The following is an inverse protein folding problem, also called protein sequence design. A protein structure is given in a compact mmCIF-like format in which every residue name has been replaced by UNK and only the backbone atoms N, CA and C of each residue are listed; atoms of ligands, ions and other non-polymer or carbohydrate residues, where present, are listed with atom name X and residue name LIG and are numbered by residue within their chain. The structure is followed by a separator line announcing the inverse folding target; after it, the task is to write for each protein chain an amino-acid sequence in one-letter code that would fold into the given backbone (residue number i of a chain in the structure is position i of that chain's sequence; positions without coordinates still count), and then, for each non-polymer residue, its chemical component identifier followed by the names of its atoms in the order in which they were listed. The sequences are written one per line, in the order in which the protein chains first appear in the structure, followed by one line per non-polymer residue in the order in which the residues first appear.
data_IF_594447412662
#
_entry.id   IF_594447412662
#
_cell.length_a   1.000
_cell.length_b   1.000
_cell.length_c   1.000
_cell.angle_alpha   90.00
_cell.angle_beta   90.00
_cell.angle_gamma   90.00
#
_symmetry.space_group_name_H-M   'P 1'
#
loop_
_entity.id
_entity.type
_entity.pdbx_description
1 polymer ?
#
# COMPACT_ATOMS: atom_id res chain seq x y z
N UNK A 1 57.38 -33.96 -65.66
CA UNK A 1 57.85 -35.13 -65.25
C UNK A 1 58.16 -34.83 -64.18
N UNK A 2 58.22 -35.74 -63.14
CA UNK A 2 58.94 -36.22 -61.44
C UNK A 2 58.66 -34.93 -60.62
N UNK A 3 58.00 -35.03 -59.22
CA UNK A 3 57.10 -35.84 -58.58
C UNK A 3 57.12 -35.59 -57.20
N UNK A 4 55.49 -35.57 -56.84
CA UNK A 4 55.60 -36.51 -55.58
C UNK A 4 56.30 -36.09 -54.32
N UNK A 5 55.91 -35.63 -53.15
CA UNK A 5 55.37 -36.12 -52.09
C UNK A 5 56.37 -36.66 -51.16
N UNK A 6 56.82 -36.59 -49.68
CA UNK A 6 55.43 -37.29 -48.68
C UNK A 6 55.95 -36.74 -47.25
N UNK A 7 54.70 -36.86 -46.39
CA UNK A 7 54.37 -36.63 -45.32
C UNK A 7 55.44 -37.34 -44.09
N UNK A 8 55.49 -36.51 -43.13
CA UNK A 8 55.30 -37.03 -41.78
C UNK A 8 55.18 -36.38 -40.58
N UNK A 9 54.19 -35.70 -39.66
CA UNK A 9 53.40 -36.52 -38.44
C UNK A 9 54.47 -35.42 -37.32
N UNK A 10 53.53 -34.70 -36.98
CA UNK A 10 53.01 -34.10 -35.80
C UNK A 10 54.31 -34.25 -34.21
N UNK A 11 53.71 -33.98 -32.88
CA UNK A 11 53.32 -32.96 -33.12
C UNK A 11 53.25 -31.75 -31.66
N UNK A 12 52.73 -30.46 -31.96
CA UNK A 12 52.11 -30.05 -30.23
C UNK A 12 52.89 -29.32 -29.28
N UNK A 13 52.60 -27.82 -29.09
CA UNK A 13 51.91 -27.11 -27.99
C UNK A 13 53.36 -26.52 -26.78
N UNK A 14 53.18 -25.31 -26.74
CA UNK A 14 52.94 -24.33 -25.86
C UNK A 14 53.68 -22.82 -25.96
N UNK A 15 53.14 -21.46 -26.73
CA UNK A 15 52.32 -20.48 -25.54
C UNK A 15 53.05 -19.80 -24.85
N UNK A 16 52.73 -18.04 -25.37
CA UNK A 16 53.47 -17.58 -24.56
C UNK A 16 55.24 -16.63 -24.42
N UNK A 17 54.73 -15.36 -25.01
CA UNK A 17 55.02 -14.17 -24.56
C UNK A 17 55.32 -12.69 -24.83
N UNK A 18 54.57 -11.37 -24.42
CA UNK A 18 55.03 -10.36 -24.45
C UNK A 18 54.54 -9.21 -25.58
N UNK A 19 53.77 -8.72 -24.30
CA UNK A 19 53.44 -7.05 -24.41
C UNK A 19 54.51 -5.74 -25.06
N UNK A 20 53.51 -5.08 -25.89
CA UNK A 20 54.37 -3.53 -26.12
C UNK A 20 53.32 -2.80 -26.83
N UNK A 21 53.17 -1.43 -26.07
CA UNK A 21 52.30 -0.41 -26.54
C UNK A 21 52.99 0.75 -27.68
N UNK A 22 52.51 0.92 -28.43
CA UNK A 22 52.05 2.79 -28.94
C UNK A 22 51.72 2.40 -30.26
N UNK A 23 51.26 3.47 -30.78
CA UNK A 23 51.00 4.33 -32.20
C UNK A 23 49.29 4.95 -32.02
N UNK A 24 49.28 6.21 -32.48
CA UNK A 24 48.55 7.31 -32.62
C UNK A 24 46.97 7.13 -32.85
N UNK A 25 46.43 8.32 -31.80
CA UNK A 25 45.85 9.66 -31.93
C UNK A 25 46.33 9.98 -33.49
N UNK A 26 44.89 9.96 -34.25
CA UNK A 26 44.60 10.76 -34.97
C UNK A 26 43.09 10.64 -36.04
N UNK A 27 42.23 10.96 -35.48
CA UNK A 27 40.80 10.84 -35.44
C UNK A 27 39.83 10.91 -34.46
N UNK A 28 39.40 11.72 -33.68
CA UNK A 28 38.41 12.14 -32.97
C UNK A 28 38.23 13.37 -32.54
N UNK A 29 38.48 14.31 -33.07
CA UNK A 29 37.97 15.84 -33.15
C UNK A 29 36.67 16.06 -33.72
N UNK A 30 35.96 15.36 -34.22
CA UNK A 30 34.51 15.34 -34.87
C UNK A 30 33.56 14.60 -34.21
N UNK A 31 33.34 14.04 -33.23
CA UNK A 31 32.05 14.04 -32.21
C UNK A 31 32.55 14.17 -30.68
N UNK A 32 32.36 15.65 -30.95
CA UNK A 32 32.14 16.17 -28.96
C UNK A 32 31.11 17.43 -29.18
N UNK A 33 30.16 17.59 -29.84
CA UNK A 33 29.08 18.57 -30.02
C UNK A 33 28.00 18.51 -30.53
N UNK A 34 27.54 17.14 -30.39
CA UNK A 34 25.84 16.80 -29.73
C UNK A 34 25.35 16.23 -28.80
N UNK A 35 26.48 15.59 -28.36
CA UNK A 35 26.18 15.07 -27.04
C UNK A 35 25.74 15.43 -25.65
N UNK A 36 25.53 16.44 -25.45
CA UNK A 36 24.66 17.46 -24.51
C UNK A 36 23.53 17.57 -24.72
N UNK A 37 22.34 17.03 -25.39
CA UNK A 37 20.97 17.47 -25.10
C UNK A 37 19.75 16.16 -25.52
N UNK A 38 20.38 15.39 -25.43
CA UNK A 38 19.07 14.54 -24.69
C UNK A 38 19.53 12.91 -23.94
N UNK A 39 20.12 13.09 -22.39
CA UNK A 39 19.53 12.42 -21.62
C UNK A 39 18.53 12.81 -20.49
N UNK A 40 17.75 13.18 -20.94
CA UNK A 40 16.52 13.44 -19.90
C UNK A 40 15.32 12.67 -19.77
N UNK A 41 15.55 12.17 -20.92
CA UNK A 41 14.10 11.22 -22.50
C UNK A 41 13.68 9.84 -21.89
N UNK A 42 14.81 8.75 -21.01
CA UNK A 42 14.61 7.35 -21.29
C UNK A 42 13.67 7.00 -20.19
N UNK A 43 13.86 7.22 -18.76
CA UNK A 43 13.19 6.26 -17.78
C UNK A 43 11.64 6.90 -17.95
N UNK A 44 11.03 8.54 -18.39
CA UNK A 44 9.94 8.47 -18.49
C UNK A 44 8.64 8.04 -19.67
N UNK A 45 9.94 7.50 -20.45
CA UNK A 45 9.42 6.86 -22.00
C UNK A 45 9.16 5.34 -21.99
N UNK A 46 10.38 4.69 -21.35
CA UNK A 46 10.55 3.24 -21.34
C UNK A 46 9.61 2.98 -20.00
N UNK A 47 8.79 3.42 -19.00
CA UNK A 47 8.05 3.71 -17.96
C UNK A 47 6.05 3.94 -18.10
N UNK A 48 6.27 4.46 -19.30
CA UNK A 48 5.22 4.50 -19.98
C UNK A 48 5.12 3.72 -21.70
N UNK A 49 5.74 3.02 -21.73
CA UNK A 49 5.95 1.82 -22.59
C UNK A 49 5.40 0.25 -21.82
N UNK A 50 6.07 0.57 -20.72
CA UNK A 50 5.56 -0.66 -19.60
C UNK A 50 3.99 -0.46 -19.53
N UNK A 51 3.44 0.24 -19.09
CA UNK A 51 2.34 0.56 -18.82
C UNK A 51 1.40 0.43 -19.90
N UNK A 52 1.71 0.39 -21.17
CA UNK A 52 0.80 0.43 -22.59
C UNK A 52 0.57 -1.08 -22.14
N UNK A 53 1.44 -1.94 -21.50
CA UNK A 53 0.76 -3.45 -21.48
C UNK A 53 -0.05 -3.97 -20.74
N UNK A 54 -0.27 -2.70 -19.95
CA UNK A 54 -1.38 -3.76 -18.90
C UNK A 54 -2.99 -3.03 -19.41
N UNK A 55 -3.76 -4.23 -18.93
CA UNK A 55 -5.19 -3.88 -19.02
C UNK A 55 -5.77 -2.80 -17.80
N UNK A 56 -6.30 -2.49 -18.46
CA UNK A 56 -7.34 -1.56 -17.38
C UNK A 56 -7.34 -1.71 -15.96
N UNK A 57 -7.80 -2.65 -15.82
CA UNK A 57 -8.05 -3.70 -14.26
C UNK A 57 -6.63 -3.96 -13.83
N UNK A 58 -5.53 -4.34 -14.61
CA UNK A 58 -4.25 -4.45 -14.22
C UNK A 58 -3.11 -3.06 -13.56
N UNK A 59 -3.40 -2.45 -14.31
CA UNK A 59 -3.16 -0.87 -14.29
C UNK A 59 -3.83 -0.04 -12.94
N UNK A 60 -5.21 -0.63 -12.64
CA UNK A 60 -5.52 0.25 -11.52
C UNK A 60 -4.96 -0.84 -10.14
N UNK A 61 -5.19 -2.05 -9.97
CA UNK A 61 -4.55 -2.92 -9.26
C UNK A 61 -3.25 -2.57 -9.00
N UNK A 62 -2.13 -2.01 -9.47
CA UNK A 62 -0.79 -1.96 -9.59
C UNK A 62 -0.85 -0.49 -9.05
N UNK A 63 -1.79 0.65 -9.17
CA UNK A 63 -2.06 1.95 -8.99
C UNK A 63 -2.33 1.87 -7.61
N UNK A 64 -3.17 1.33 -7.15
CA UNK A 64 -4.34 1.06 -6.26
C UNK A 64 -2.85 0.87 -4.70
N UNK A 65 -2.02 -0.72 -5.34
CA UNK A 65 -1.03 -0.63 -4.64
C UNK A 65 0.03 0.45 -4.29
N UNK A 66 0.44 1.01 -5.64
CA UNK A 66 1.58 2.26 -5.38
C UNK A 66 1.05 3.11 -4.11
N UNK A 67 -0.22 3.65 -4.60
CA UNK A 67 -0.56 4.61 -3.43
C UNK A 67 -0.91 4.21 -2.10
N UNK A 68 -0.98 2.67 -1.85
CA UNK A 68 -0.91 2.20 -0.58
C UNK A 68 0.38 2.07 -0.20
N UNK A 69 1.23 2.40 -0.86
CA UNK A 69 2.97 2.00 -0.85
C UNK A 69 3.19 3.66 -0.53
N UNK A 70 2.83 4.50 -0.69
CA UNK A 70 3.33 6.36 -0.63
C UNK A 70 4.13 6.12 -1.50
N UNK A 71 3.77 5.84 -2.72
CA UNK A 71 4.47 5.87 -4.11
C UNK A 71 3.20 6.30 -5.33
N UNK A 72 2.59 7.73 -4.30
CA UNK A 72 1.41 8.46 -4.84
C UNK A 72 1.59 9.27 -6.14
N UNK A 73 3.01 9.63 -6.34
CA UNK A 73 3.87 10.02 -7.70
C UNK A 73 3.59 8.79 -9.04
N UNK A 74 3.96 7.58 -8.74
CA UNK A 74 3.96 7.00 -9.92
C UNK A 74 2.42 6.34 -9.81
N UNK A 75 1.55 6.17 -8.75
CA UNK A 75 0.33 5.56 -8.48
C UNK A 75 -0.38 6.37 -9.43
N UNK A 76 -0.57 7.95 -9.13
CA UNK A 76 -1.55 8.72 -10.46
C UNK A 76 -1.34 8.19 -11.73
N UNK A 77 0.05 7.87 -12.09
CA UNK A 77 0.20 7.25 -13.93
C UNK A 77 -0.59 6.69 -14.26
N UNK A 78 -0.81 5.55 -13.36
CA UNK A 78 -1.34 4.02 -13.36
C UNK A 78 -2.51 4.52 -13.20
N UNK A 79 -3.26 4.81 -12.13
CA UNK A 79 -4.56 5.17 -12.05
C UNK A 79 -5.38 5.89 -12.88
N UNK A 80 -4.63 7.15 -13.84
CA UNK A 80 -5.08 7.67 -14.63
C UNK A 80 -5.03 6.83 -16.12
N UNK A 81 -4.01 6.46 -16.74
CA UNK A 81 -4.11 5.38 -17.21
C UNK A 81 -5.58 3.77 -17.79
N UNK A 82 -5.59 3.68 -16.35
CA UNK A 82 -6.82 2.62 -16.13
C UNK A 82 -7.69 3.44 -16.26
N UNK A 83 -8.52 5.00 -15.88
CA UNK A 83 -9.15 5.58 -15.64
C UNK A 83 -9.13 5.75 -17.38
N UNK A 84 -8.98 6.52 -17.82
CA UNK A 84 -8.73 6.56 -19.20
C UNK A 84 -9.46 5.57 -20.21
N UNK A 85 -8.69 4.09 -19.93
CA UNK A 85 -9.36 3.11 -20.28
C UNK A 85 -10.94 2.87 -19.91
N UNK A 86 -11.43 3.28 -19.02
CA UNK A 86 -13.12 3.50 -18.05
C UNK A 86 -12.48 2.18 -17.06
N UNK A 87 -12.01 2.32 -16.21
CA UNK A 87 -11.65 1.41 -15.05
C UNK A 87 -12.52 2.73 -13.94
N UNK A 88 -13.72 2.59 -13.47
CA UNK A 88 -14.30 3.32 -13.21
C UNK A 88 -13.53 3.18 -11.15
N UNK A 89 -12.95 2.46 -10.70
CA UNK A 89 -12.37 2.44 -9.67
C UNK A 89 -11.18 3.30 -9.76
N UNK A 90 -10.57 3.13 -10.73
CA UNK A 90 -9.19 3.94 -10.78
C UNK A 90 -9.47 5.54 -11.59
N UNK A 91 -11.10 5.57 -11.84
CA UNK A 91 -11.08 6.74 -12.23
C UNK A 91 -11.41 7.74 -10.74
N UNK A 92 -12.11 7.14 -9.62
CA UNK A 92 -12.18 7.18 -8.85
C UNK A 92 -11.13 7.50 -7.58
N UNK A 93 -10.08 6.40 -7.32
CA UNK A 93 -8.92 7.10 -7.00
C UNK A 93 -8.01 7.93 -7.33
N UNK A 94 -8.19 7.62 -8.48
CA UNK A 94 -7.23 9.29 -9.72
C UNK A 94 -7.90 10.38 -9.53
N UNK A 95 -8.96 10.75 -9.29
CA UNK A 95 -10.12 11.60 -8.39
C UNK A 95 -9.42 12.06 -6.92
N UNK A 96 -9.17 11.12 -6.57
CA UNK A 96 -8.80 11.11 -4.99
C UNK A 96 -7.53 11.80 -4.71
N UNK A 97 -6.68 11.53 -5.81
CA UNK A 97 -5.01 11.42 -5.43
C UNK A 97 -4.70 12.86 -5.94
N UNK A 98 -5.65 13.49 -7.11
CA UNK A 98 -5.46 14.71 -7.58
C UNK A 98 -6.28 15.89 -6.63
N UNK A 99 -7.64 15.60 -5.62
CA UNK A 99 -7.85 16.80 -4.75
C UNK A 99 -6.68 16.83 -3.68
N UNK A 100 -6.44 15.63 -3.15
CA UNK A 100 -5.44 15.15 -1.57
C UNK A 100 -3.89 16.15 -2.54
N UNK A 101 -3.51 16.03 -3.45
CA UNK A 101 -2.50 16.84 -4.15
C UNK A 101 -2.65 18.59 -4.07
N UNK A 102 -4.28 18.88 -4.94
CA UNK A 102 -4.25 20.39 -4.80
C UNK A 102 -4.75 20.72 -3.81
N UNK A 103 -4.30 20.71 -2.18
CA UNK A 103 -5.14 21.49 -0.57
C UNK A 103 -5.54 22.61 -1.17
N UNK A 104 -5.54 23.46 -2.37
CA UNK A 104 -5.67 24.90 -2.30
C UNK A 104 -7.14 24.94 -2.71
N UNK A 105 -7.78 23.92 -3.48
CA UNK A 105 -9.60 23.84 -4.08
C UNK A 105 -9.87 22.94 -3.35
N UNK A 106 -10.79 23.21 -3.24
CA UNK A 106 -11.71 21.78 -2.40
C UNK A 106 -12.84 21.47 -4.01
N UNK A 107 -11.79 19.66 -4.49
CA UNK A 107 -12.25 18.92 -5.50
C UNK A 107 -11.86 19.82 -6.47
N UNK A 108 -10.84 19.70 -7.15
CA UNK A 108 -10.45 20.24 -8.69
C UNK A 108 -11.35 20.35 -9.54
N UNK A 109 -11.74 20.73 -10.78
CA UNK A 109 -12.55 20.92 -12.02
C UNK A 109 -12.02 18.84 -12.29
N UNK A 110 -10.50 18.71 -12.66
CA UNK A 110 -10.36 17.56 -13.17
C UNK A 110 -10.48 16.59 -12.27
N UNK A 111 -10.36 17.00 -11.11
CA UNK A 111 -11.42 15.94 -10.12
C UNK A 111 -12.64 15.58 -10.16
N UNK A 112 -13.43 16.25 -10.60
CA UNK A 112 -14.92 16.40 -10.61
C UNK A 112 -15.07 15.68 -11.88
N UNK A 113 -14.23 15.85 -12.89
CA UNK A 113 -14.64 15.33 -14.08
C UNK A 113 -14.63 13.80 -13.53
N UNK A 114 -13.13 13.09 -13.45
CA UNK A 114 -12.79 12.06 -13.08
C UNK A 114 -13.73 11.10 -12.02
N UNK A 115 -14.79 11.97 -11.24
CA UNK A 115 -15.63 11.23 -10.37
C UNK A 115 -17.39 10.97 -10.72
N UNK A 116 -17.41 12.17 -11.69
CA UNK A 116 -18.33 11.68 -12.76
C UNK A 116 -17.90 10.67 -13.42
N UNK A 117 -17.20 10.54 -14.04
CA UNK A 117 -16.65 9.40 -15.01
C UNK A 117 -16.73 8.03 -14.54
N UNK A 118 -15.73 8.05 -13.30
CA UNK A 118 -16.31 6.72 -11.78
C UNK A 118 -17.54 6.55 -11.63
N UNK A 119 -18.30 7.40 -11.25
CA UNK A 119 -20.22 7.23 -10.87
C UNK A 119 -20.49 6.74 -11.92
N UNK A 120 -20.16 7.01 -13.28
CA UNK A 120 -21.01 6.78 -14.69
C UNK A 120 -20.63 5.14 -14.87
N UNK A 121 -19.35 4.86 -14.43
CA UNK A 121 -18.76 3.54 -14.84
C UNK A 121 -19.36 2.51 -13.72
N UNK A 122 -19.75 3.02 -12.54
CA UNK A 122 -20.42 1.84 -12.04
C UNK A 122 -19.70 1.93 -10.25
N UNK A 123 -18.38 3.16 -10.27
CA UNK A 123 -18.21 2.89 -8.53
C UNK A 123 -19.04 3.84 -7.86
N UNK A 124 -18.88 2.50 -6.66
CA UNK A 124 -20.22 2.93 -5.40
C UNK A 124 -19.35 4.17 -5.14
N UNK A 125 -18.06 4.25 -4.33
CA UNK A 125 -17.03 5.27 -3.92
C UNK A 125 -17.67 6.35 -4.68
N UNK A 126 -17.49 6.29 -5.87
CA UNK A 126 -17.34 7.99 -6.38
C UNK A 126 -19.29 8.21 -6.76
N UNK A 127 -19.81 7.22 -6.50
CA UNK A 127 -20.98 8.25 -6.40
C UNK A 127 -21.55 8.33 -4.58
N UNK A 128 -21.34 7.91 -3.62
CA UNK A 128 -21.03 8.27 -2.63
C UNK A 128 -20.41 9.54 -2.49
N UNK A 129 -19.33 10.08 -2.91
CA UNK A 129 -18.80 10.97 -2.67
C UNK A 129 -19.76 12.10 -3.33
N UNK A 130 -19.99 11.90 -4.90
CA UNK A 130 -20.88 12.79 -5.69
C UNK A 130 -22.26 12.70 -4.30
N UNK A 131 -22.79 12.69 -3.90
CA UNK A 131 -24.08 12.78 -3.11
C UNK A 131 -23.61 13.16 -1.77
N UNK A 132 -22.89 12.84 -1.43
CA UNK A 132 -22.56 13.60 0.26
C UNK A 132 -21.34 14.80 0.26
N UNK A 133 -20.93 14.70 -0.33
CA UNK A 133 -19.74 15.60 -0.54
C UNK A 133 -19.68 16.66 -2.20
N UNK A 134 -20.58 16.10 -3.40
CA UNK A 134 -20.38 16.89 -4.25
C UNK A 134 -21.56 18.53 -4.01
N UNK A 135 -20.66 19.65 -3.20
CA UNK A 135 -21.29 20.45 -3.27
C UNK A 135 -21.32 21.44 -4.58
N UNK A 136 -20.79 20.84 -5.42
CA UNK A 136 -20.70 21.76 -6.52
C UNK A 136 -21.65 21.11 -7.64
N UNK A 137 -22.47 20.24 -7.28
CA UNK A 137 -23.52 19.74 -7.69
C UNK A 137 -24.95 20.26 -7.54
N UNK A 138 -25.84 20.40 -8.10
CA UNK A 138 -26.74 20.86 -8.03
C UNK A 138 -27.88 19.52 -6.84
N UNK A 139 -28.42 20.15 -6.10
CA UNK A 139 -29.28 18.87 -5.18
C UNK A 139 -30.09 17.87 -6.03
N UNK A 140 -30.66 18.50 -7.06
CA UNK A 140 -31.38 17.25 -7.75
C UNK A 140 -30.08 15.94 -8.14
N UNK A 141 -29.23 16.97 -8.97
CA UNK A 141 -28.11 15.67 -9.38
C UNK A 141 -27.54 14.79 -8.19
N UNK A 142 -27.33 15.20 -6.98
CA UNK A 142 -26.95 15.09 -5.66
C UNK A 142 -28.14 13.51 -5.29
N UNK A 143 -29.16 13.81 -5.51
CA UNK A 143 -30.36 13.01 -4.90
C UNK A 143 -29.85 11.25 -6.10
N UNK A 144 -29.56 11.94 -7.56
CA UNK A 144 -29.93 10.84 -8.45
C UNK A 144 -28.56 9.80 -7.96
N UNK A 145 -27.29 10.78 -7.98
CA UNK A 145 -26.46 10.16 -7.38
C UNK A 145 -26.66 8.87 -6.13
N UNK A 146 -26.96 9.71 -4.99
CA UNK A 146 -27.70 9.02 -3.51
C UNK A 146 -29.08 8.07 -4.26
N UNK A 147 -29.45 8.24 -5.17
CA UNK A 147 -30.48 7.04 -5.59
C UNK A 147 -29.39 5.59 -6.11
N UNK A 148 -28.81 6.02 -6.53
CA UNK A 148 -28.15 5.33 -7.75
C UNK A 148 -27.14 4.13 -6.75
N UNK A 149 -26.49 4.59 -5.90
CA UNK A 149 -25.65 4.65 -4.78
C UNK A 149 -26.41 3.56 -4.46
N UNK A 150 -27.60 3.65 -3.49
CA UNK A 150 -28.29 2.70 -3.24
C UNK A 150 -28.69 1.53 -3.75
N UNK A 151 -29.41 1.46 -5.15
CA UNK A 151 -30.02 0.46 -5.98
C UNK A 151 -28.51 -0.15 -6.12
N UNK A 152 -27.55 0.19 -6.10
CA UNK A 152 -25.90 -0.43 -6.82
C UNK A 152 -25.31 -1.10 -5.16
N UNK A 153 -25.72 -0.73 -4.05
CA UNK A 153 -25.87 -1.15 -2.74
C UNK A 153 -26.74 -2.41 -2.78
N UNK A 154 -27.51 -2.45 -3.05
CA UNK A 154 -28.69 -3.51 -3.08
C UNK A 154 -28.41 -4.76 -3.89
N UNK A 155 -27.78 -4.20 -5.78
CA UNK A 155 -27.48 -5.06 -6.48
C UNK A 155 -25.92 -6.04 -5.92
N UNK A 156 -25.25 -5.18 -4.93
CA UNK A 156 -24.05 -5.96 -4.32
C UNK A 156 -24.56 -7.24 -3.45
N UNK A 157 -25.78 -6.88 -2.51
CA UNK A 157 -26.12 -7.90 -1.50
C UNK A 157 -26.18 -9.00 -1.92
N UNK A 158 -26.07 -9.19 -3.41
CA UNK A 158 -26.58 -10.44 -3.98
C UNK A 158 -25.14 -11.60 -4.19
N UNK A 159 -23.91 -10.60 -4.11
CA UNK A 159 -22.58 -11.05 -4.32
C UNK A 159 -21.79 -11.11 -3.26
N UNK A 160 -21.77 -10.07 -2.04
CA UNK A 160 -21.35 -9.48 -0.92
C UNK A 160 -22.01 -9.27 0.00
N UNK A 161 -22.80 -9.83 0.67
CA UNK A 161 -23.81 -9.20 1.60
C UNK A 161 -23.16 -8.56 2.74
N UNK A 162 -22.24 -9.12 3.23
CA UNK A 162 -21.39 -8.15 4.22
C UNK A 162 -21.09 -7.14 3.91
N UNK A 163 -20.47 -6.81 2.70
CA UNK A 163 -20.08 -5.47 2.51
C UNK A 163 -21.26 -4.44 2.32
N UNK A 164 -22.61 -5.43 1.69
CA UNK A 164 -23.85 -4.40 1.22
C UNK A 164 -24.56 -3.78 2.58
N UNK A 165 -24.39 -5.13 3.73
CA UNK A 165 -25.42 -4.84 5.17
C UNK A 165 -24.58 -3.27 5.44
N UNK A 166 -23.28 -3.41 5.31
CA UNK A 166 -22.01 -2.35 6.16
C UNK A 166 -22.63 -1.31 5.27
N UNK A 167 -22.07 -1.09 4.09
CA UNK A 167 -22.54 -0.11 3.43
C UNK A 167 -24.09 0.78 3.62
N UNK A 168 -25.12 -0.28 3.90
CA UNK A 168 -26.59 -0.06 4.02
C UNK A 168 -26.63 0.76 5.69
N UNK A 169 -25.60 0.42 6.35
CA UNK A 169 -25.74 0.65 7.62
C UNK A 169 -24.87 2.34 7.56
N UNK A 170 -24.17 2.48 6.59
CA UNK A 170 -23.88 3.72 6.61
C UNK A 170 -24.74 4.64 5.91
N UNK A 171 -25.06 4.19 5.22
CA UNK A 171 -26.41 4.87 4.12
C UNK A 171 -27.66 5.80 5.29
N UNK A 172 -28.03 4.55 5.84
CA UNK A 172 -29.35 4.63 6.63
C UNK A 172 -28.95 6.01 8.11
N UNK A 173 -27.83 5.64 8.29
CA UNK A 173 -27.26 6.18 9.82
C UNK A 173 -27.88 7.21 9.92
N UNK A 174 -28.68 8.93 9.31
CA UNK A 174 -28.94 9.96 9.52
C UNK A 174 -30.56 9.82 9.46
N UNK A 175 -30.51 9.17 8.15
CA UNK A 175 -31.95 9.36 8.13
C UNK A 175 -33.24 8.11 8.62
N UNK A 176 -32.44 6.79 9.15
CA UNK A 176 -33.37 5.67 9.89
C UNK A 176 -32.24 5.20 10.45
N UNK A 177 -31.93 5.46 11.94
CA UNK A 177 -31.31 5.13 12.99
C UNK A 177 -31.49 3.53 13.13
N UNK A 178 -32.53 2.98 13.19
CA UNK A 178 -33.40 2.21 13.46
C UNK A 178 -32.61 0.98 12.28
N UNK A 179 -33.22 1.28 11.05
CA UNK A 179 -32.26 0.39 9.94
C UNK A 179 -31.48 0.23 10.21
N UNK A 180 -30.57 1.45 10.07
CA UNK A 180 -28.83 1.59 10.00
C UNK A 180 -28.46 0.68 10.95
N UNK A 181 -29.14 0.41 12.54
CA UNK A 181 -28.78 -0.34 13.25
C UNK A 181 -28.77 -2.33 13.30
N UNK A 182 -29.68 -1.79 12.08
CA UNK A 182 -30.17 -3.45 11.33
C UNK A 182 -29.61 -4.26 10.54
N UNK A 183 -28.87 -3.13 10.11
CA UNK A 183 -28.10 -3.33 8.60
C UNK A 183 -26.77 -3.23 9.54
N UNK A 184 -26.25 -2.57 10.06
CA UNK A 184 -25.11 -2.87 11.43
C UNK A 184 -25.13 -4.53 11.97
N UNK A 185 -26.20 -4.61 12.47
CA UNK A 185 -26.08 -6.07 12.84
C UNK A 185 -25.86 -7.46 12.44
N UNK A 186 -26.45 -7.41 11.23
CA UNK A 186 -26.43 -7.77 9.92
C UNK A 186 -24.95 -7.80 9.30
N UNK A 187 -24.59 -6.85 9.16
CA UNK A 187 -22.95 -6.87 8.69
C UNK A 187 -22.38 -7.42 9.86
N UNK A 188 -22.27 -7.54 10.73
CA UNK A 188 -21.56 -7.84 11.55
C UNK A 188 -21.65 -9.07 12.30
N UNK A 189 -22.55 -9.91 12.10
CA UNK A 189 -23.35 -11.14 12.13
C UNK A 189 -22.83 -12.13 11.04
N UNK A 190 -22.68 -11.16 9.92
CA UNK A 190 -21.46 -11.91 8.38
C UNK A 190 -20.15 -11.42 8.94
N UNK A 191 -19.75 -11.13 10.07
CA UNK A 191 -17.98 -10.74 10.27
C UNK A 191 -17.35 -9.82 9.58
N UNK A 192 -18.17 -8.34 9.67
CA UNK A 192 -17.67 -7.46 8.32
C UNK A 192 -16.72 -6.99 8.87
N UNK A 193 -15.23 -7.04 9.07
CA UNK A 193 -14.58 -6.21 10.05
C UNK A 193 -14.78 -4.54 10.12
N UNK A 194 -15.28 -3.70 9.31
CA UNK A 194 -15.65 -2.62 9.15
C UNK A 194 -16.73 -2.32 10.14
N UNK A 195 -17.47 -3.36 10.20
CA UNK A 195 -19.16 -3.01 10.70
C UNK A 195 -18.95 -3.57 12.11
N UNK A 196 -18.01 -4.61 12.48
CA UNK A 196 -17.26 -5.17 13.92
C UNK A 196 -17.02 -3.73 14.71
N UNK A 197 -15.84 -3.18 14.03
CA UNK A 197 -14.94 -1.70 14.42
C UNK A 197 -15.85 -0.42 14.63
N UNK A 198 -17.41 -0.90 13.60
CA UNK A 198 -17.98 0.31 13.99
C UNK A 198 -18.98 0.16 15.20
N UNK A 199 -19.32 -1.15 15.33
CA UNK A 199 -19.75 -1.89 16.63
C UNK A 199 -19.37 -1.42 17.78
N UNK A 200 -17.79 -1.70 17.96
CA UNK A 200 -16.89 -1.57 18.99
C UNK A 200 -17.20 0.07 19.41
N UNK A 201 -16.82 0.90 18.30
CA UNK A 201 -16.81 2.05 18.64
C UNK A 201 -18.44 3.00 19.33
N UNK A 202 -19.29 2.69 18.54
CA UNK A 202 -20.88 2.57 19.06
C UNK A 202 -20.60 2.86 20.95
N UNK A 203 -20.23 1.19 21.14
CA UNK A 203 -20.13 1.03 22.29
C UNK A 203 -19.71 1.64 23.48
N UNK A 204 -18.44 2.00 22.71
CA UNK A 204 -17.46 2.91 23.35
C UNK A 204 -18.41 4.11 23.55
N UNK A 205 -18.76 4.86 22.71
CA UNK A 205 -19.54 6.12 22.52
C UNK A 205 -20.96 5.65 23.37
N UNK A 206 -21.33 4.99 24.15
CA UNK A 206 -22.73 4.19 25.39
C UNK A 206 -23.91 3.91 24.16
N UNK A 207 -24.01 3.36 23.13
CA UNK A 207 -24.94 2.55 22.73
C UNK A 207 -24.74 1.00 23.29
N UNK A 208 -26.14 0.54 23.76
CA UNK A 208 -26.06 -0.64 24.57
C UNK A 208 -26.90 -0.75 26.12
N UNK A 209 -26.88 -1.93 26.45
CA UNK A 209 -27.06 -2.08 28.30
C UNK A 209 -26.19 -2.47 28.77
N UNK A 210 -25.10 -2.01 29.68
CA UNK A 210 -24.25 -2.52 30.58
C UNK A 210 -23.88 -2.32 31.73
N UNK A 211 -25.01 -3.02 32.70
CA UNK A 211 -25.36 -3.02 33.99
C UNK A 211 -24.02 -2.44 34.52
N UNK A 212 -23.25 -3.40 34.58
CA UNK A 212 -22.10 -4.15 35.79
C UNK A 212 -20.50 -2.62 35.42
N UNK A 213 -19.92 -2.23 36.32
CA UNK A 213 -18.99 -1.43 35.99
C UNK A 213 -17.82 -2.34 35.42
N UNK A 214 -17.53 -1.79 33.82
CA UNK A 214 -16.48 -2.17 32.81
C UNK A 214 -16.85 -3.12 32.27
N UNK A 215 -18.59 -3.65 32.46
CA UNK A 215 -18.70 -4.31 30.93
C UNK A 215 -19.31 -3.54 29.96
N UNK A 216 -18.92 -2.76 29.06
CA UNK A 216 -18.88 -1.78 27.96
C UNK A 216 -17.66 -1.68 27.77
N UNK A 217 -16.98 -1.67 28.52
CA UNK A 217 -15.25 -1.25 28.06
C UNK A 217 -14.99 -2.71 27.80
N UNK A 218 -15.51 -3.83 28.45
CA UNK A 218 -15.30 -5.43 28.04
C UNK A 218 -15.37 -5.63 26.76
N UNK A 219 -16.88 -5.46 26.17
CA UNK A 219 -17.76 -6.21 24.97
C UNK A 219 -16.71 -4.95 24.29
N UNK A 220 -16.99 -3.79 24.42
CA UNK A 220 -16.26 -2.77 23.16
C UNK A 220 -14.73 -3.11 22.52
N UNK A 221 -13.89 -4.13 23.30
CA UNK A 221 -12.86 -4.93 23.17
C UNK A 221 -12.76 -6.24 22.89
N UNK A 222 -13.45 -6.86 23.07
CA UNK A 222 -14.10 -8.07 22.40
C UNK A 222 -14.74 -8.19 21.16
N UNK A 223 -15.24 -6.51 20.69
CA UNK A 223 -15.75 -6.58 19.56
C UNK A 223 -14.52 -6.10 18.47
N UNK A 224 -13.14 -5.30 18.71
CA UNK A 224 -12.40 -4.86 18.32
C UNK A 224 -11.36 -6.26 18.05
N UNK A 225 -11.57 -7.01 19.26
CA UNK A 225 -10.54 -8.21 18.84
C UNK A 225 -10.95 -8.86 18.16
N UNK A 226 -12.52 -9.48 18.01
CA UNK A 226 -13.69 -10.11 17.24
C UNK A 226 -12.80 -9.18 15.47
N UNK A 227 -13.04 -7.98 15.48
CA UNK A 227 -12.69 -7.41 13.90
C UNK A 227 -11.01 -7.47 13.28
N UNK A 228 -10.16 -7.14 14.50
CA UNK A 228 -8.33 -7.53 14.51
C UNK A 228 -8.30 -9.08 14.05
N UNK A 229 -8.93 -10.36 14.42
CA UNK A 229 -9.16 -11.69 14.12
C UNK A 229 -9.40 -11.86 12.49
N UNK A 230 -10.14 -10.98 12.09
CA UNK A 230 -10.23 -11.62 10.61
C UNK A 230 -8.98 -10.69 10.00
N UNK A 231 -7.73 -10.64 10.54
CA UNK A 231 -6.94 -10.08 9.49
C UNK A 231 -7.21 -8.28 9.16
N UNK A 232 -8.35 -7.62 9.98
CA UNK A 232 -8.21 -6.32 9.24
C UNK A 232 -7.10 -5.37 9.82
N UNK A 233 -6.55 -4.83 9.16
CA UNK A 233 -5.33 -4.07 9.69
C UNK A 233 -5.41 -2.91 10.46
N UNK A 234 -7.09 -2.10 9.87
CA UNK A 234 -7.18 -0.81 10.80
C UNK A 234 -7.78 -1.42 12.02
N UNK A 235 -8.29 -2.36 12.65
CA UNK A 235 -8.84 -3.24 13.85
C UNK A 235 -7.44 -3.73 14.47
N UNK A 236 -6.13 -4.41 13.46
CA UNK A 236 -5.27 -5.22 14.51
C UNK A 236 -4.63 -3.45 14.68
N UNK A 237 -4.27 -2.47 14.09
CA UNK A 237 -3.85 -1.26 14.46
C UNK A 237 -4.55 -0.38 16.30
N UNK A 238 -5.78 -0.52 16.02
CA UNK A 238 -6.56 -0.26 17.24
C UNK A 238 -6.53 -1.14 18.32
N UNK A 239 -6.49 -2.39 18.06
CA UNK A 239 -6.35 -3.71 19.57
C UNK A 239 -4.74 -3.57 19.60
N UNK A 240 -3.44 -3.26 19.11
CA UNK A 240 -2.75 -2.93 19.44
C UNK A 240 -2.47 -1.51 20.42
N UNK A 241 -2.95 -0.64 20.23
CA UNK A 241 -3.09 0.71 20.95
C UNK A 241 -4.05 0.38 21.78
N UNK A 242 -5.06 0.00 22.16
CA UNK A 242 -5.40 -0.36 23.12
C UNK A 242 -5.13 -1.01 24.00
N UNK A 243 -4.16 -2.09 23.56
CA UNK A 243 -3.15 -3.00 24.40
C UNK A 243 -2.29 -2.29 25.45
N UNK A 244 -1.70 -1.20 24.39
CA UNK A 244 -0.36 -0.55 25.06
C UNK A 244 -0.86 0.25 26.01
N UNK A 245 -2.17 1.13 25.68
CA UNK A 245 -2.73 2.12 26.47
C UNK A 245 -2.61 1.74 27.69
N UNK A 246 -3.54 0.23 28.20
CA UNK A 246 -3.37 -0.66 29.45
C UNK A 246 -2.19 -1.03 29.89
N UNK A 247 -1.24 -0.91 28.90
CA UNK A 247 0.55 -1.59 29.88
C UNK A 247 0.56 -2.99 29.26
N UNK A 248 0.15 -3.61 28.46
CA UNK A 248 -0.52 -4.94 27.99
C UNK A 248 0.79 -5.09 26.85
N UNK A 249 2.17 -4.54 26.47
CA UNK A 249 3.27 -4.88 25.75
C UNK A 249 3.37 -5.77 24.96
N UNK A 250 3.61 -7.12 26.24
CA UNK A 250 3.47 -8.11 25.59
C UNK A 250 2.66 -8.72 24.42
N UNK A 251 1.06 -8.80 24.99
CA UNK A 251 0.16 -9.10 24.32
C UNK A 251 0.06 -8.46 22.68
N UNK A 252 0.44 -6.61 22.71
CA UNK A 252 0.59 -5.57 21.89
C UNK A 252 1.87 -6.35 21.14
N UNK A 253 3.09 -6.86 21.32
CA UNK A 253 3.63 -7.05 20.36
C UNK A 253 3.34 -8.19 19.81
N UNK A 254 2.72 -9.51 20.12
CA UNK A 254 2.11 -10.24 19.20
C UNK A 254 1.25 -9.95 18.55
N UNK A 255 0.32 -9.20 18.42
CA UNK A 255 -0.50 -8.34 17.62
C UNK A 255 0.44 -7.72 15.98
N UNK A 256 1.77 -7.03 16.63
CA UNK A 256 2.32 -6.23 15.75
C UNK A 256 3.32 -7.19 15.08
N UNK A 257 3.00 -8.56 15.27
CA UNK A 257 3.43 -9.73 14.26
C UNK A 257 2.75 -9.92 13.82
N UNK A 258 1.26 -10.12 14.36
CA UNK A 258 -0.06 -10.11 13.11
C UNK A 258 -0.11 -9.46 12.04
N UNK A 259 0.20 -8.01 12.78
CA UNK A 259 0.17 -6.68 11.44
C UNK A 259 1.14 -7.15 10.20
N UNK A 260 2.06 -7.59 10.50
CA UNK A 260 3.31 -7.79 9.41
C UNK A 260 2.81 -8.91 8.99
N UNK A 261 2.74 -10.06 9.54
CA UNK A 261 1.84 -11.31 8.61
C UNK A 261 0.69 -10.75 7.55
N UNK A 262 -0.37 -10.03 8.07
CA UNK A 262 -1.39 -9.48 7.38
C UNK A 262 -0.84 -8.54 6.47
N UNK A 263 0.34 -7.81 5.79
CA UNK A 263 0.66 -7.05 5.31
C UNK A 263 0.93 -5.21 5.50
N UNK A 264 0.51 -4.94 7.14
CA UNK A 264 0.49 -3.43 7.44
C UNK A 264 2.45 -3.30 7.23
N UNK A 265 2.42 -2.48 6.20
CA UNK A 265 3.45 -1.69 5.79
C UNK A 265 4.18 -0.66 7.10
N UNK A 266 3.28 0.44 8.20
CA UNK A 266 3.63 0.49 9.17
C UNK A 266 4.23 -0.16 10.24
N UNK A 267 3.73 -1.08 10.40
CA UNK A 267 4.00 -2.60 11.06
C UNK A 267 5.70 -2.89 10.92
N UNK A 268 6.01 -2.73 9.78
CA UNK A 268 7.75 -3.42 9.30
C UNK A 268 8.32 -2.08 10.68
N UNK A 269 8.73 -1.26 10.32
CA UNK A 269 8.89 0.11 10.96
C UNK A 269 8.64 -0.19 12.17
N UNK A 270 7.37 -0.47 12.98
CA UNK A 270 7.35 -0.67 14.30
C UNK A 270 8.35 -1.83 15.36
N UNK A 271 8.21 -2.80 14.10
CA UNK A 271 9.42 -4.07 14.81
C UNK A 271 10.76 -3.46 14.46
N UNK A 272 11.27 -2.83 13.39
CA UNK A 272 12.59 -2.26 13.45
C UNK A 272 12.63 -1.76 14.74
N UNK A 273 11.70 -0.84 14.83
CA UNK A 273 12.05 -0.06 16.19
C UNK A 273 12.09 -0.60 17.45
N UNK A 274 11.47 -1.56 17.60
CA UNK A 274 11.58 -2.63 18.96
C UNK A 274 12.70 -3.34 18.93
N UNK A 275 12.99 -4.22 17.75
CA UNK A 275 14.15 -5.00 17.85
C UNK A 275 15.34 -4.44 17.50
N UNK A 276 15.77 -3.35 17.26
CA UNK A 276 16.92 -2.44 17.28
C UNK A 276 16.81 -1.41 19.12
N UNK A 277 16.02 -1.55 20.33
CA UNK A 277 16.11 -1.65 21.12
C UNK A 277 15.67 -0.24 21.31
N UNK A 278 15.24 0.77 20.92
CA UNK A 278 14.68 1.88 20.55
C UNK A 278 13.13 2.36 21.09
N UNK A 279 12.59 1.04 21.09
CA UNK A 279 11.29 1.18 22.38
C UNK A 279 11.11 0.90 23.28
N UNK A 280 11.00 1.69 24.58
CA UNK A 280 11.15 1.39 25.97
C UNK A 280 10.30 0.85 26.75
N UNK A 281 9.24 1.13 25.81
CA UNK A 281 7.86 0.31 26.11
C UNK A 281 8.06 -1.32 25.80
N UNK A 282 8.83 -1.67 25.20
CA UNK A 282 9.36 -2.65 24.79
C UNK A 282 10.44 -3.37 25.52
N UNK A 283 10.81 -2.91 25.99
CA UNK A 283 12.67 -3.08 26.60
C UNK A 283 12.41 -5.05 27.50
N UNK A 284 11.38 -5.39 26.97
CA UNK A 284 11.20 -7.19 27.58
C UNK A 284 11.38 -8.03 26.15
N UNK A 285 11.60 -7.68 24.79
CA UNK A 285 12.36 -7.74 23.89
C UNK A 285 13.74 -7.93 23.59
N UNK A 286 14.23 -9.30 23.44
CA UNK A 286 16.12 -8.85 23.30
C UNK A 286 16.07 -8.41 21.86
N UNK A 287 16.90 -7.63 22.15
CA UNK A 287 17.62 -6.47 20.73
C UNK A 287 17.80 -7.34 19.82
N UNK A 288 17.66 -7.73 18.12
CA UNK A 288 18.12 -8.12 17.31
C UNK A 288 18.36 -7.33 16.28
N UNK A 289 19.47 -6.94 16.12
CA UNK A 289 19.89 -5.69 15.07
C UNK A 289 20.05 -6.44 13.62
N UNK A 290 19.78 -7.86 13.60
CA UNK A 290 19.94 -8.03 11.93
C UNK A 290 18.31 -8.34 11.53
N UNK A 291 17.22 -9.03 11.96
CA UNK A 291 16.14 -8.92 12.30
C UNK A 291 15.42 -6.89 12.15
N UNK A 292 15.86 -6.26 12.84
CA UNK A 292 15.59 -4.81 12.38
C UNK A 292 16.27 -4.29 11.50
N UNK A 293 17.37 -4.77 11.15
CA UNK A 293 17.84 -4.45 9.46
C UNK A 293 16.64 -4.91 8.56
N UNK A 294 16.45 -5.84 8.29
CA UNK A 294 15.57 -6.91 7.25
C UNK A 294 14.28 -6.10 7.86
N UNK A 295 13.60 -5.73 8.89
CA UNK A 295 12.55 -5.23 8.65
C UNK A 295 12.75 -3.51 8.11
N UNK A 296 13.29 -3.16 8.37
CA UNK A 296 13.95 -1.01 7.83
C UNK A 296 14.33 -1.49 6.51
N UNK A 297 14.75 -2.46 6.08
CA UNK A 297 15.09 -2.48 4.40
C UNK A 297 13.42 -2.74 4.00
N UNK A 298 12.87 -4.26 4.27
CA UNK A 298 11.56 -4.14 3.34
C UNK A 298 11.02 -2.96 3.66
N UNK A 299 10.99 -2.48 4.39
CA UNK A 299 10.01 -1.20 4.70
C UNK A 299 10.59 -0.47 3.39
N UNK A 300 11.59 0.24 3.41
CA UNK A 300 12.60 0.80 2.49
C UNK A 300 12.06 0.71 0.65
N UNK A 301 12.44 -0.60 0.36
CA UNK A 301 11.48 -1.24 -0.68
C UNK A 301 10.45 -1.14 -0.97
N UNK A 302 10.00 -1.60 -0.14
CA UNK A 302 8.27 -1.52 -0.78
C UNK A 302 7.61 0.32 -0.43
N UNK A 303 7.84 0.86 0.97
CA UNK A 303 7.69 2.30 1.10
C UNK A 303 8.30 3.20 0.00
N UNK A 304 7.71 4.15 -0.83
CA UNK A 304 7.93 5.53 -1.32
C UNK A 304 8.23 6.14 -0.54
N UNK A 305 9.26 7.86 -0.66
CA UNK A 305 9.15 8.91 0.34
C UNK A 305 7.87 10.22 -0.37
N UNK A 306 7.06 9.78 -0.65
CA UNK A 306 5.99 10.52 -1.36
C UNK A 306 5.38 11.11 -0.29
N UNK A 307 4.70 10.19 0.79
CA UNK A 307 3.92 10.23 1.77
C UNK A 307 5.08 10.00 2.98
N UNK A 308 4.88 10.24 4.58
CA UNK A 308 5.33 9.63 5.64
C UNK A 308 7.16 10.01 5.30
N UNK A 309 7.61 11.03 4.65
CA UNK A 309 8.56 11.56 4.57
C UNK A 309 9.52 11.19 5.21
N UNK A 310 9.20 11.57 6.97
CA UNK A 310 9.91 11.92 7.67
C UNK A 310 9.79 10.54 8.60
N UNK A 311 9.05 9.67 8.12
CA UNK A 311 9.18 7.77 8.45
C UNK A 311 10.61 7.24 7.74
N UNK A 312 10.01 7.86 6.32
CA UNK A 312 10.82 7.12 5.19
C UNK A 312 12.29 7.60 5.72
N UNK A 313 12.87 8.81 6.02
CA UNK A 313 14.38 9.10 6.38
C UNK A 313 14.79 8.46 7.57
N UNK A 314 13.98 8.44 8.74
CA UNK A 314 14.15 7.79 9.72
C UNK A 314 14.35 6.17 9.92
N UNK A 315 13.52 5.49 8.56
CA UNK A 315 13.82 3.89 8.34
C UNK A 315 15.18 4.07 7.42
N UNK A 316 15.75 5.09 6.96
CA UNK A 316 16.71 5.17 6.58
C UNK A 316 18.08 5.10 7.26
N UNK A 317 17.88 6.28 8.22
CA UNK A 317 19.13 6.28 9.21
C UNK A 317 19.45 5.32 10.12
N UNK A 318 18.25 4.61 10.16
CA UNK A 318 18.11 3.56 11.17
C UNK A 318 19.09 2.34 10.07
N UNK A 319 18.62 2.17 9.54
CA UNK A 319 18.97 1.32 8.45
C UNK A 319 20.59 1.06 7.80
N UNK A 320 21.50 2.23 8.28
CA UNK A 320 22.85 3.19 7.83
C UNK A 320 23.34 2.79 9.23
N UNK A 321 22.71 3.21 10.27
CA UNK A 321 23.32 3.12 11.73
C UNK A 321 23.46 1.45 12.13
N UNK A 322 22.42 0.56 11.98
CA UNK A 322 22.28 -0.86 12.22
C UNK A 322 23.39 -1.31 10.99
N UNK A 323 23.57 -0.91 10.38
CA UNK A 323 24.55 -1.63 8.97
C UNK A 323 25.85 -1.25 9.05
N UNK A 324 26.20 -0.19 9.76
CA UNK A 324 27.61 -0.12 10.39
C UNK A 324 27.74 -0.78 11.77
N UNK A 325 27.07 -1.49 11.84
CA UNK A 325 27.44 -2.24 13.17
C UNK A 325 27.42 -3.83 13.01
N UNK A 326 26.73 -4.19 12.14
CA UNK A 326 26.64 -5.52 11.31
C UNK A 326 28.27 -6.15 10.50
N UNK A 327 28.82 -7.43 11.13
CA UNK A 327 29.44 -8.10 9.68
C UNK A 327 28.76 -8.03 8.70
N UNK A 328 29.85 -8.20 7.50
CA UNK A 328 29.04 -8.71 6.03
C UNK A 328 28.06 -9.90 6.16
N UNK A 329 28.59 -10.93 6.86
CA UNK A 329 27.63 -12.17 7.18
C UNK A 329 26.46 -11.91 7.84
N UNK A 330 26.20 -11.10 8.96
CA UNK A 330 25.29 -10.85 9.56
C UNK A 330 24.11 -9.81 8.52
N UNK A 331 24.72 -8.92 7.35
CA UNK A 331 24.17 -8.61 6.25
C UNK A 331 23.41 -9.51 5.63
N UNK A 332 24.21 -10.66 5.54
CA UNK A 332 23.71 -11.77 4.29
C UNK A 332 22.18 -12.19 5.46
N UNK A 333 22.46 -12.50 5.95
CA UNK A 333 21.52 -13.21 7.07
C UNK A 333 20.48 -12.56 7.58
N UNK A 334 20.40 -10.98 7.23
CA UNK A 334 19.29 -10.02 7.45
C UNK A 334 18.51 -9.95 6.08
N UNK A 335 19.53 -10.48 5.03
CA UNK A 335 18.91 -9.82 3.63
C UNK A 335 17.96 -11.57 3.31
N UNK A 336 18.45 -12.55 4.14
CA UNK A 336 17.92 -13.90 3.96
C UNK A 336 16.57 -13.93 4.87
N UNK A 337 16.21 -12.75 6.34
CA UNK A 337 15.31 -12.83 6.62
C UNK A 337 13.99 -11.85 6.33
N UNK A 338 14.67 -10.55 5.85
CA UNK A 338 14.20 -10.14 4.78
C UNK A 338 12.90 -10.48 3.50
N UNK A 339 13.61 -11.56 2.77
CA UNK A 339 13.59 -12.40 1.75
C UNK A 339 12.29 -13.51 2.38
N UNK A 340 12.27 -13.96 3.61
CA UNK A 340 11.43 -13.92 4.55
C UNK A 340 10.17 -13.85 4.62
N UNK A 341 10.25 -12.52 5.05
CA UNK A 341 9.15 -11.79 5.21
C UNK A 341 8.06 -11.06 3.76
N UNK A 342 8.63 -10.83 2.47
CA UNK A 342 8.09 -10.73 1.90
C UNK A 342 7.61 -11.81 1.09
N UNK A 343 7.53 -13.53 1.55
CA UNK A 343 6.58 -14.78 1.39
C UNK A 343 5.55 -14.42 2.31
N UNK A 344 4.91 -13.42 3.05
CA UNK A 344 3.93 -13.06 3.44
C UNK A 344 2.58 -12.61 2.71
N UNK A 345 2.35 -10.88 2.77
CA UNK A 345 1.13 -10.46 1.62
C UNK A 345 1.89 -8.93 1.05
N UNK A 346 1.82 -8.84 0.05
CA UNK A 346 2.52 -7.51 -0.27
C UNK A 346 1.82 -6.36 1.17
N UNK A 347 2.65 -5.35 1.15
CA UNK A 347 2.68 -4.98 2.16
C UNK A 347 2.25 -3.36 1.70
N UNK A 348 1.09 -3.00 2.53
CA UNK A 348 0.64 -1.78 1.82
C UNK A 348 -0.04 -1.11 3.50
N UNK A 349 -0.09 0.04 3.41
CA UNK A 349 -1.10 0.97 4.17
C UNK A 349 -2.34 0.89 4.19
N UNK A 350 -2.61 0.66 4.92
CA UNK A 350 -3.96 0.60 4.97
C UNK A 350 -4.85 1.56 5.40
N UNK A 351 -4.91 2.78 4.54
CA UNK A 351 -6.12 3.62 4.31
C UNK A 351 -7.73 4.36 3.94
N UNK A 352 -8.49 5.28 4.11
CA UNK A 352 -9.78 5.20 3.84
C UNK A 352 -9.84 4.54 2.35
N UNK A 353 -9.04 4.73 1.26
CA UNK A 353 -9.20 4.26 -0.11
C UNK A 353 -8.74 3.30 -0.52
N UNK A 354 -8.33 2.35 0.31
CA UNK A 354 -8.23 0.58 0.46
C UNK A 354 -9.35 -0.25 0.00
N UNK A 355 -10.70 0.04 0.97
CA UNK A 355 -11.76 -0.81 0.36
C UNK A 355 -12.33 0.24 -0.78
N UNK A 356 -13.14 -0.73 -1.45
CA UNK A 356 -13.35 -0.27 -2.74
C UNK A 356 -14.80 -1.06 -3.05
#
# INVERSE_FOLDING_TARGET
MVSQQQDRETPLIAVEYCRGRVVSILGNVLICLVGLLATFSSLSEEKIYDMQQFSAQQAFEKGRLLRAQFKNLAARQYLKYAADLGEPNAAYLYAMEVANYRTTIRTPPESQHYLLLAAQGGSRQAMKVLYQEGEWLRTAERRIWQQRYHDAVIDLGGKEPSQAAYELALYYQYSDPTLAQHYLMMATELEHPAALMLKAQQIEQGKGSYPMPGSRATEARKTYLQAAQTGYIPAIRNYIQDLESKGKYNDAYYWRQQAVQHGDLTALVAMGNILSGQSDLYRFIESDIKQAKAYFGLYLETAGPDRLSNLYQHSQKQMVDISLQLSEQEKIEASEIELQLENYQPFFNHDAYWDY
#
